data_IF_933548249747
#
_entry.id   IF_933548249747
#
_cell.length_a   1.000
_cell.length_b   1.000
_cell.length_c   1.000
_cell.angle_alpha   90.00
_cell.angle_beta   90.00
_cell.angle_gamma   90.00
#
_symmetry.space_group_name_H-M   'P 1'
#
loop_
_entity.id
_entity.type
_entity.pdbx_description
1 polymer ?
#
# COMPACT_ATOMS: atom_id res chain seq x y z
N UNK A 1 -10.30 10.94 15.22
CA UNK A 1 -9.87 9.61 14.87
C UNK A 1 -10.38 8.01 14.68
N UNK A 2 -11.92 8.21 15.13
CA UNK A 2 -12.25 6.99 14.22
C UNK A 2 -12.73 6.72 12.71
N UNK A 3 -12.53 7.88 12.22
CA UNK A 3 -12.71 7.79 10.78
C UNK A 3 -11.17 7.61 10.38
N UNK A 4 -10.43 7.86 10.96
CA UNK A 4 -8.82 7.28 10.39
C UNK A 4 -8.83 6.09 10.59
N UNK A 5 -9.18 5.61 11.59
CA UNK A 5 -9.08 4.04 11.98
C UNK A 5 -9.96 3.40 10.83
N UNK A 6 -10.64 3.63 10.57
CA UNK A 6 -11.50 2.98 9.13
C UNK A 6 -10.80 2.82 7.96
N UNK A 7 -9.84 4.28 7.77
CA UNK A 7 -9.20 4.05 6.56
C UNK A 7 -8.19 3.07 6.51
N UNK A 8 -7.77 2.92 8.13
CA UNK A 8 -6.44 2.15 8.07
C UNK A 8 -6.77 0.99 7.96
N UNK A 9 -7.88 0.10 8.24
CA UNK A 9 -8.77 -0.84 8.75
C UNK A 9 -8.88 -1.50 7.03
N UNK A 10 -9.63 -0.06 5.72
CA UNK A 10 -9.56 -0.94 4.97
C UNK A 10 -8.50 -0.75 3.88
N UNK A 11 -7.40 -0.09 4.28
CA UNK A 11 -6.31 0.04 3.64
C UNK A 11 -5.54 -1.35 3.51
N UNK A 12 -5.22 -2.01 5.34
CA UNK A 12 -4.77 -3.11 5.28
C UNK A 12 -5.55 -4.55 5.33
N UNK A 13 -6.77 -4.57 4.95
CA UNK A 13 -7.61 -5.55 4.70
C UNK A 13 -7.46 -5.46 2.86
N UNK A 14 -6.98 -4.20 2.26
CA UNK A 14 -6.68 -3.95 0.80
C UNK A 14 -5.52 -4.80 0.90
N UNK A 15 -4.91 -4.73 1.59
CA UNK A 15 -3.17 -4.94 1.53
C UNK A 15 -2.86 -6.39 2.05
N UNK A 16 -3.99 -7.19 2.98
CA UNK A 16 -3.63 -8.47 3.44
C UNK A 16 -3.67 -9.31 2.53
N UNK A 17 -4.34 -8.94 1.10
CA UNK A 17 -3.89 -10.55 0.36
C UNK A 17 -2.91 -10.07 -0.52
N UNK A 18 -1.86 -11.56 -1.11
CA UNK A 18 -0.85 -11.04 -2.23
C UNK A 18 -1.66 -11.57 -3.61
N UNK A 19 -2.80 -10.84 -3.61
CA UNK A 19 -3.25 -10.43 -4.65
C UNK A 19 -2.84 -8.99 -5.71
N UNK A 20 -2.89 -9.24 -6.87
CA UNK A 20 -3.30 -7.43 -7.42
C UNK A 20 -4.00 -6.85 -7.09
N UNK A 21 -3.21 -5.80 -6.14
CA UNK A 21 -3.76 -4.08 -5.66
C UNK A 21 -4.42 -3.52 -6.57
N UNK A 22 -5.99 -3.03 -6.43
CA UNK A 22 -6.68 -1.93 -6.82
C UNK A 22 -5.92 -1.04 -6.83
N UNK A 23 -5.05 -0.57 -7.99
CA UNK A 23 -4.20 0.80 -7.42
C UNK A 23 -5.36 1.92 -7.65
N UNK A 24 -5.83 2.14 -8.11
CA UNK A 24 -7.36 3.56 -8.14
C UNK A 24 -7.80 3.21 -6.43
N UNK A 25 -8.32 2.54 -5.97
CA UNK A 25 -8.88 2.59 -5.09
C UNK A 25 -8.18 2.54 -3.81
N UNK A 26 -6.56 2.15 -4.09
CA UNK A 26 -5.57 2.32 -3.02
C UNK A 26 -5.15 3.77 -3.12
N UNK A 27 -4.93 4.51 -3.97
CA UNK A 27 -4.91 5.84 -4.10
C UNK A 27 -5.67 7.05 -3.53
N UNK A 28 -6.80 6.58 -4.21
CA UNK A 28 -8.53 6.74 -3.67
C UNK A 28 -8.08 6.85 -1.89
N UNK A 29 -8.11 6.18 -1.12
CA UNK A 29 -7.87 5.88 0.20
C UNK A 29 -6.67 6.13 0.96
N UNK A 30 -5.43 6.49 0.01
CA UNK A 30 -4.16 7.08 0.66
C UNK A 30 -4.94 8.85 0.79
N UNK A 31 -5.45 9.04 -0.52
CA UNK A 31 -5.84 10.68 -0.89
C UNK A 31 -6.48 11.23 1.02
N UNK A 32 -7.66 10.15 0.68
CA UNK A 32 -8.53 10.97 1.81
C UNK A 32 -7.94 10.27 2.96
N UNK A 33 -7.01 9.30 3.02
CA UNK A 33 -5.86 9.56 4.34
C UNK A 33 -5.13 10.49 5.17
N UNK A 34 -4.55 10.82 3.87
CA UNK A 34 -3.53 12.12 3.75
C UNK A 34 -4.35 13.17 4.59
N UNK A 35 -5.85 13.77 3.67
CA UNK A 35 -6.52 14.80 4.22
C UNK A 35 -6.97 14.84 5.43
N UNK A 36 -7.26 13.91 5.64
CA UNK A 36 -7.61 13.46 7.52
C UNK A 36 -6.74 13.46 8.14
N UNK A 37 -5.46 13.33 8.24
CA UNK A 37 -4.23 13.53 8.83
C UNK A 37 -4.17 14.84 8.92
N UNK A 38 -4.26 16.05 7.95
CA UNK A 38 -4.02 17.14 7.64
C UNK A 38 -4.94 17.96 8.27
N UNK A 39 -6.39 17.28 8.39
CA UNK A 39 -7.05 17.95 9.16
C UNK A 39 -7.16 17.88 10.46
N UNK A 40 -6.54 16.71 11.17
CA UNK A 40 -6.18 16.20 12.83
C UNK A 40 -5.02 16.95 13.49
N UNK A 41 -3.87 17.25 12.32
CA UNK A 41 -2.63 18.10 12.51
C UNK A 41 -2.83 19.23 12.93
N UNK A 42 -3.93 19.74 12.21
CA UNK A 42 -4.63 21.40 12.42
C UNK A 42 -5.35 21.37 14.12
N UNK A 43 -5.73 20.36 14.93
CA UNK A 43 -6.39 20.77 16.01
C UNK A 43 -5.23 19.53 16.59
N UNK A 44 -3.91 19.63 17.06
CA UNK A 44 -3.19 18.39 17.75
C UNK A 44 -3.70 18.34 19.30
N UNK A 45 -4.38 20.00 20.20
CA UNK A 45 -5.12 19.86 21.23
C UNK A 45 -6.25 18.56 21.41
N UNK A 46 -6.83 18.38 20.15
CA UNK A 46 -7.84 17.35 20.52
C UNK A 46 -7.38 15.61 20.45
N UNK A 47 -6.23 15.38 20.15
CA UNK A 47 -5.57 14.71 19.97
C UNK A 47 -5.20 13.82 21.10
N UNK A 48 -5.93 12.57 21.66
CA UNK A 48 -5.35 12.09 22.66
C UNK A 48 -3.98 11.31 22.43
N UNK A 49 -3.06 11.53 22.91
CA UNK A 49 -1.20 11.11 22.75
C UNK A 49 -1.46 9.73 22.41
N UNK A 50 -1.77 9.04 22.98
CA UNK A 50 -1.82 7.24 22.73
C UNK A 50 -2.48 6.97 21.39
N UNK A 51 -3.39 7.61 20.96
CA UNK A 51 -4.10 7.60 19.98
C UNK A 51 -3.20 7.70 18.50
N UNK A 52 -2.78 9.30 18.95
CA UNK A 52 -1.88 9.40 17.79
C UNK A 52 -1.35 8.77 17.11
N UNK A 53 -0.23 7.93 18.80
CA UNK A 53 1.11 7.04 18.41
C UNK A 53 0.87 5.83 17.66
N UNK A 54 -0.86 5.44 18.44
CA UNK A 54 -1.04 3.82 17.49
C UNK A 54 -1.40 4.58 15.84
N UNK A 55 -1.70 5.64 15.64
CA UNK A 55 -1.51 5.80 13.80
C UNK A 55 -0.42 6.30 13.91
N UNK A 56 0.53 6.75 14.28
CA UNK A 56 1.27 6.62 13.90
C UNK A 56 2.65 5.03 13.38
N UNK A 57 2.46 4.35 14.74
CA UNK A 57 2.52 2.62 14.02
C UNK A 57 2.01 2.20 13.16
N UNK A 58 0.90 2.35 12.91
CA UNK A 58 -0.41 2.13 11.99
C UNK A 58 0.41 2.20 10.54
N UNK A 59 0.36 3.92 10.70
CA UNK A 59 1.47 4.36 9.02
C UNK A 59 2.36 3.53 8.80
N UNK A 60 3.42 3.50 9.75
CA UNK A 60 4.20 2.81 9.84
C UNK A 60 4.29 1.06 8.90
N UNK A 61 3.08 0.25 9.77
CA UNK A 61 3.10 -0.94 8.85
C UNK A 61 2.40 -0.92 7.93
N UNK A 62 1.46 0.06 7.40
CA UNK A 62 0.86 0.03 5.82
C UNK A 62 1.84 0.22 4.99
N UNK A 63 2.96 1.49 5.68
CA UNK A 63 4.17 1.74 4.81
C UNK A 63 4.89 0.54 4.18
N UNK A 64 5.40 -0.59 5.12
CA UNK A 64 5.54 -1.64 5.10
C UNK A 64 4.94 -2.45 4.05
N UNK A 65 3.57 -2.87 4.27
CA UNK A 65 2.85 -3.86 3.04
C UNK A 65 2.83 -3.09 2.21
N UNK A 66 2.72 -1.85 1.94
CA UNK A 66 2.61 -1.03 0.40
C UNK A 66 4.29 -1.18 -0.38
N UNK A 67 5.39 -1.24 0.17
CA UNK A 67 6.41 -1.74 -0.21
C UNK A 67 6.63 -3.12 -0.65
N UNK A 68 6.16 -3.89 0.39
CA UNK A 68 6.17 -5.51 0.07
C UNK A 68 5.32 -5.55 -1.00
N UNK A 69 4.76 -5.56 -1.47
CA UNK A 69 3.56 -5.15 -2.41
C UNK A 69 4.10 -4.76 -3.66
N UNK A 70 4.58 -3.93 -4.14
CA UNK A 70 5.32 -3.05 -5.07
C UNK A 70 6.30 -4.23 -5.43
N UNK A 71 7.56 -4.53 -4.61
CA UNK A 71 8.50 -5.72 -4.39
C UNK A 71 8.15 -6.85 -5.05
N UNK A 72 6.70 -7.38 -4.81
CA UNK A 72 6.56 -8.15 -5.46
C UNK A 72 6.04 -8.04 -7.03
N UNK A 73 5.85 -7.13 -7.46
CA UNK A 73 5.14 -6.68 -8.66
C UNK A 73 6.52 -6.92 -8.94
N UNK A 74 7.57 -6.19 -8.85
CA UNK A 74 8.58 -6.08 -9.40
C UNK A 74 9.05 -7.56 -9.73
N UNK A 75 9.49 -8.34 -8.97
CA UNK A 75 10.05 -9.22 -9.27
C UNK A 75 8.94 -10.74 -9.93
N UNK A 76 7.33 -10.33 -9.91
CA UNK A 76 7.14 -11.49 -10.99
C UNK A 76 6.94 -10.56 -12.88
N UNK A 77 7.33 -9.02 -12.59
CA UNK A 77 7.85 -8.19 -13.94
C UNK A 77 8.55 -8.75 -14.36
N UNK A 78 10.11 -9.15 -13.79
CA UNK A 78 11.23 -9.91 -14.17
C UNK A 78 10.98 -10.90 -14.37
N UNK A 79 10.23 -11.97 -14.04
CA UNK A 79 10.04 -13.59 -14.08
C UNK A 79 9.56 -13.56 -15.40
N UNK A 80 8.36 -12.68 -15.91
CA UNK A 80 7.69 -12.53 -17.19
C UNK A 80 8.89 -11.97 -18.35
N UNK A 81 9.41 -10.95 -18.01
CA UNK A 81 10.76 -10.79 -19.26
C UNK A 81 11.64 -11.63 -19.27
N UNK A 82 12.02 -12.32 -18.33
CA UNK A 82 12.98 -13.14 -18.38
C UNK A 82 11.91 -14.99 -19.55
N UNK A 83 10.97 -15.04 -19.08
CA UNK A 83 10.35 -16.06 -20.16
C UNK A 83 10.37 -15.53 -21.34
N UNK A 84 9.77 -14.60 -21.50
CA UNK A 84 9.59 -13.97 -23.11
C UNK A 84 11.01 -14.14 -23.79
N UNK A 85 12.53 -14.14 -23.18
CA UNK A 85 13.40 -13.49 -23.58
C UNK A 85 13.95 -15.02 -24.18
N UNK A 86 13.63 -16.31 -23.21
CA UNK A 86 13.72 -17.45 -23.52
C UNK A 86 13.00 -18.09 -24.46
N UNK A 87 11.79 -17.34 -24.45
CA UNK A 87 11.14 -17.74 -25.58
C UNK A 87 11.24 -17.84 -27.37
N UNK A 88 11.97 -16.60 -26.93
CA UNK A 88 12.55 -15.65 -28.09
C UNK A 88 13.83 -16.29 -28.28
N UNK A 89 14.74 -16.60 -27.56
CA UNK A 89 16.18 -17.49 -28.25
C UNK A 89 15.42 -18.82 -28.51
N UNK A 90 14.73 -19.53 -27.95
CA UNK A 90 14.14 -20.85 -28.26
C UNK A 90 13.82 -20.85 -29.96
N UNK A 91 12.93 -19.71 -30.11
CA UNK A 91 12.12 -19.73 -31.20
C UNK A 91 13.19 -19.49 -32.45
N UNK A 92 14.42 -18.62 -31.72
CA UNK A 92 15.66 -18.90 -32.86
C UNK A 92 16.07 -20.35 -33.64
N UNK A 93 15.87 -21.18 -32.58
CA UNK A 93 16.46 -22.87 -33.25
C UNK A 93 15.39 -23.62 -33.56
N UNK A 94 14.35 -22.82 -33.80
CA UNK A 94 12.83 -24.02 -34.42
C UNK A 94 13.06 -23.69 -35.84
#
# INVERSE_FOLDING_TARGET
MQRLNQLDDQLEAMLAVEAEVDSEQLQLLLAQREQLLQQLMARPESLDKAEWQAAVDRTSYLLARIRHHRDMSASQLQRLQHGQRSMQVYNKFR
#
